data_IF_546476458672
#
_entry.id   IF_546476458672
#
_cell.length_a   1.000
_cell.length_b   1.000
_cell.length_c   1.000
_cell.angle_alpha   90.00
_cell.angle_beta   90.00
_cell.angle_gamma   90.00
#
_symmetry.space_group_name_H-M   'P 1'
#
loop_
_entity.id
_entity.type
_entity.pdbx_description
1 polymer ?
#
# COMPACT_ATOMS: atom_id res chain seq x y z
N UNK A 1 -12.85 -4.37 -13.17
CA UNK A 1 -13.20 -2.91 -12.57
C UNK A 1 -14.65 -2.94 -13.10
N UNK A 2 -16.15 -2.79 -12.70
CA UNK A 2 -16.89 -2.12 -13.10
C UNK A 2 -17.33 -0.98 -12.96
N UNK A 3 -17.22 -0.09 -14.56
CA UNK A 3 -17.83 0.97 -14.31
C UNK A 3 -18.79 1.63 -14.24
N UNK A 4 -19.85 2.07 -13.62
CA UNK A 4 -21.52 2.77 -13.73
C UNK A 4 -21.51 4.28 -13.64
N UNK A 5 -22.12 4.74 -15.12
CA UNK A 5 -22.19 5.88 -14.88
C UNK A 5 -23.76 6.67 -14.73
N UNK A 6 -23.39 7.56 -13.64
CA UNK A 6 -25.25 7.68 -13.81
C UNK A 6 -25.61 9.12 -14.39
N UNK A 7 -26.82 9.48 -14.68
CA UNK A 7 -26.92 10.22 -15.61
C UNK A 7 -26.98 11.77 -14.74
N UNK A 8 -26.85 11.16 -13.89
CA UNK A 8 -26.65 12.88 -12.78
C UNK A 8 -25.92 12.68 -11.79
N UNK A 9 -25.11 13.68 -10.95
CA UNK A 9 -23.97 14.08 -9.94
C UNK A 9 -24.90 13.60 -8.69
N UNK A 10 -26.30 14.10 -8.49
CA UNK A 10 -27.25 13.70 -7.44
C UNK A 10 -26.87 12.25 -7.03
N UNK A 11 -27.48 11.78 -8.30
CA UNK A 11 -27.69 10.09 -8.13
C UNK A 11 -26.26 9.16 -7.73
N UNK A 12 -25.27 10.18 -8.29
CA UNK A 12 -23.48 9.40 -8.32
C UNK A 12 -23.77 9.59 -6.56
N UNK A 13 -23.75 11.03 -6.12
CA UNK A 13 -23.09 10.99 -4.43
C UNK A 13 -24.17 10.34 -3.57
N UNK A 14 -25.44 10.13 -4.22
CA UNK A 14 -26.42 9.38 -3.24
C UNK A 14 -26.17 8.22 -3.24
N UNK A 15 -25.42 7.48 -3.83
CA UNK A 15 -25.12 5.90 -3.82
C UNK A 15 -23.59 5.91 -3.06
N UNK A 16 -22.47 6.61 -3.68
CA UNK A 16 -21.51 6.96 -2.39
C UNK A 16 -21.60 6.88 -1.30
N UNK A 17 -22.60 7.75 -0.97
CA UNK A 17 -22.91 7.80 0.47
C UNK A 17 -23.37 6.84 1.21
N UNK A 18 -23.87 5.92 0.13
CA UNK A 18 -24.94 4.86 1.29
C UNK A 18 -23.66 3.68 0.71
N UNK A 19 -23.40 3.39 0.24
CA UNK A 19 -22.06 2.63 -0.22
C UNK A 19 -21.56 2.04 0.93
N UNK A 20 -20.63 2.86 2.19
CA UNK A 20 -20.31 1.92 3.61
C UNK A 20 -21.78 1.09 4.05
N UNK A 21 -22.92 1.45 3.95
CA UNK A 21 -23.79 0.65 4.38
C UNK A 21 -24.52 -0.43 4.10
N UNK A 22 -23.88 -0.66 2.33
CA UNK A 22 -24.15 -1.67 1.37
C UNK A 22 -23.51 -3.06 1.96
N UNK A 23 -23.22 -3.02 2.96
CA UNK A 23 -22.74 -4.76 3.60
C UNK A 23 -23.54 -4.82 3.40
N UNK A 24 -24.85 -5.72 2.85
CA UNK A 24 -25.15 -6.65 2.45
C UNK A 24 -26.16 -6.50 1.19
N UNK A 25 -24.88 -6.11 0.09
CA UNK A 25 -25.08 -5.71 -0.91
C UNK A 25 -25.56 -7.68 -1.31
N UNK A 26 -26.32 -7.83 -2.94
CA UNK A 26 -26.84 -8.84 -2.90
C UNK A 26 -25.98 -9.46 -3.67
N UNK A 27 -24.64 -9.53 -3.55
CA UNK A 27 -23.68 -10.49 -4.55
C UNK A 27 -23.54 -11.53 -3.78
N UNK A 28 -24.21 -12.21 -2.80
CA UNK A 28 -23.96 -13.77 -2.61
C UNK A 28 -22.36 -13.78 -1.31
N UNK A 29 -21.77 -14.65 -1.69
CA UNK A 29 -20.23 -14.60 -0.85
C UNK A 29 -18.99 -13.29 -0.78
N UNK A 30 -19.58 -12.48 -2.35
CA UNK A 30 -18.72 -11.51 -3.08
C UNK A 30 -18.82 -10.60 -1.91
N UNK A 31 -17.68 -10.26 -1.44
CA UNK A 31 -17.68 -8.39 -0.54
C UNK A 31 -17.84 -7.69 -2.24
N UNK A 32 -18.25 -6.68 -2.07
CA UNK A 32 -18.61 -5.50 -3.30
C UNK A 32 -18.07 -4.22 -2.51
N UNK A 33 -16.93 -3.50 -3.70
CA UNK A 33 -16.38 -2.00 -2.89
C UNK A 33 -17.01 -1.14 -3.94
N UNK A 34 -17.98 0.20 -3.26
CA UNK A 34 -17.96 1.30 -4.24
C UNK A 34 -17.46 2.02 -3.52
N UNK A 35 -16.75 2.58 -4.97
CA UNK A 35 -15.52 3.84 -5.10
C UNK A 35 -15.82 5.07 -5.82
N UNK A 36 -15.96 6.42 -5.90
CA UNK A 36 -16.34 7.42 -6.96
C UNK A 36 -14.75 7.07 -7.84
N UNK A 37 -15.37 6.78 -9.70
CA UNK A 37 -13.94 6.67 -10.82
C UNK A 37 -13.22 7.99 -10.65
N UNK A 38 -12.08 7.86 -10.48
CA UNK A 38 -10.97 9.05 -10.39
C UNK A 38 -10.37 9.17 -11.25
N UNK A 39 -10.16 10.00 -11.93
CA UNK A 39 -8.74 10.57 -13.05
C UNK A 39 -7.65 9.97 -12.62
N UNK A 40 -6.69 9.92 -13.49
CA UNK A 40 -5.06 9.74 -13.21
C UNK A 40 -4.49 10.16 -12.04
N UNK A 41 -4.77 11.86 -11.94
CA UNK A 41 -4.35 13.12 -11.70
C UNK A 41 -5.07 12.66 -9.77
N UNK A 42 -5.96 12.61 -9.83
CA UNK A 42 -7.18 12.41 -8.84
C UNK A 42 -6.49 11.34 -7.96
N UNK A 43 -6.04 10.10 -8.37
CA UNK A 43 -5.90 9.18 -8.11
C UNK A 43 -4.82 9.17 -7.29
N UNK A 44 -3.77 9.95 -8.23
CA UNK A 44 -2.06 10.22 -7.71
C UNK A 44 -2.07 11.09 -6.30
N UNK A 45 -3.00 12.25 -6.44
CA UNK A 45 -3.51 12.77 -5.10
C UNK A 45 -4.04 11.78 -3.93
N UNK A 46 -4.75 11.48 -4.16
CA UNK A 46 -5.34 10.49 -2.91
C UNK A 46 -4.36 9.41 -2.72
N UNK A 47 -3.50 9.05 -3.58
CA UNK A 47 -2.76 8.03 -2.88
C UNK A 47 -1.21 9.01 -1.97
N UNK A 48 -1.32 10.12 -2.32
CA UNK A 48 -0.20 11.11 -1.67
C UNK A 48 -1.10 11.16 -0.61
N UNK A 49 -2.13 11.64 -0.31
CA UNK A 49 -3.04 11.78 0.70
C UNK A 49 -2.78 10.87 1.82
N UNK A 50 -3.10 9.71 1.30
CA UNK A 50 -3.37 8.76 2.33
C UNK A 50 -2.25 8.30 3.02
N UNK A 51 -0.96 8.32 1.41
CA UNK A 51 0.31 7.71 2.97
C UNK A 51 0.68 8.87 3.69
N UNK A 52 0.12 9.83 3.55
CA UNK A 52 0.89 11.19 4.20
C UNK A 52 -0.05 11.23 5.77
N UNK A 53 -1.82 10.23 5.90
CA UNK A 53 -2.43 9.80 6.79
C UNK A 53 -1.74 8.69 7.62
N UNK A 54 -1.46 7.54 6.45
CA UNK A 54 -0.98 6.51 7.60
C UNK A 54 0.91 7.20 8.27
N UNK A 55 1.50 7.39 7.70
CA UNK A 55 2.42 8.27 8.36
C UNK A 55 2.29 9.32 9.36
N UNK A 56 1.12 10.38 9.35
CA UNK A 56 0.82 10.88 10.06
C UNK A 56 0.56 10.14 11.40
N UNK A 57 -0.47 8.90 10.93
CA UNK A 57 -0.78 8.07 11.88
C UNK A 57 0.39 6.91 12.78
N UNK A 58 1.28 6.94 12.21
CA UNK A 58 2.57 6.42 12.62
C UNK A 58 3.17 7.47 13.51
N UNK A 59 3.16 8.72 13.73
CA UNK A 59 3.83 9.23 14.68
C UNK A 59 3.18 9.51 16.17
N UNK A 60 1.93 8.76 16.34
CA UNK A 60 1.23 9.21 17.10
C UNK A 60 0.82 7.54 18.02
N UNK A 61 1.74 6.76 17.50
CA UNK A 61 1.64 5.42 17.72
C UNK A 61 3.55 4.91 18.32
N UNK A 62 4.38 5.67 18.33
CA UNK A 62 5.44 5.37 18.41
C UNK A 62 5.09 6.05 20.11
N UNK A 63 5.52 4.98 20.54
CA UNK A 63 6.07 4.32 21.88
C UNK A 63 7.54 4.62 21.78
N UNK A 64 8.26 5.41 22.92
CA UNK A 64 9.59 5.75 23.16
C UNK A 64 10.54 5.02 22.44
N UNK A 65 11.52 5.28 21.57
CA UNK A 65 12.78 3.89 21.67
C UNK A 65 13.14 3.65 22.38
N UNK A 66 12.57 2.00 22.76
CA UNK A 66 13.95 1.32 23.63
C UNK A 66 15.26 2.10 23.53
N UNK A 67 15.54 2.43 24.66
CA UNK A 67 17.18 2.77 25.15
C UNK A 67 17.91 1.77 25.28
N UNK A 68 18.04 0.79 24.47
CA UNK A 68 19.37 -0.06 24.42
C UNK A 68 20.99 0.52 24.05
N UNK A 69 21.41 1.27 24.73
CA UNK A 69 22.54 1.82 24.25
C UNK A 69 23.84 0.43 24.51
N UNK A 70 24.05 0.25 23.32
CA UNK A 70 24.94 -0.94 22.65
C UNK A 70 24.68 -1.87 21.77
N UNK A 71 24.67 -1.39 20.75
CA UNK A 71 25.03 -2.35 19.07
C UNK A 71 26.16 -1.29 18.48
N UNK A 72 27.55 -1.88 18.49
CA UNK A 72 28.57 -2.05 17.94
C UNK A 72 28.18 -1.75 16.08
N UNK A 73 28.53 -0.86 15.17
CA UNK A 73 27.76 -0.84 13.75
C UNK A 73 28.67 -1.87 13.24
N UNK A 74 27.72 -2.41 12.13
CA UNK A 74 28.20 -3.40 11.56
C UNK A 74 29.41 -3.00 10.84
N UNK A 75 30.95 -3.60 10.38
CA UNK A 75 31.45 -3.18 9.69
C UNK A 75 31.46 -3.58 8.54
N UNK A 76 31.83 -2.52 7.68
CA UNK A 76 31.35 -2.98 6.24
C UNK A 76 32.71 -3.46 5.68
N UNK A 77 32.78 -5.24 5.41
CA UNK A 77 33.59 -6.09 4.85
C UNK A 77 33.83 -5.79 3.22
N UNK A 78 34.41 -4.95 2.97
CA UNK A 78 34.44 -5.33 1.58
C UNK A 78 35.32 -6.84 0.99
N UNK A 79 34.43 -7.51 0.69
CA UNK A 79 35.20 -8.47 0.18
C UNK A 79 35.66 -8.50 -1.05
N UNK A 80 37.29 -9.18 -1.68
CA UNK A 80 37.35 -9.23 -2.99
C UNK A 80 36.60 -10.08 -3.35
N UNK A 81 36.55 -10.13 -4.76
CA UNK A 81 36.17 -11.01 -5.68
C UNK A 81 37.31 -11.52 -6.56
N UNK A 82 37.80 -12.12 -5.60
CA UNK A 82 39.27 -13.10 -6.73
C UNK A 82 38.31 -14.74 -6.28
N UNK A 83 38.61 -14.87 -7.06
CA UNK A 83 39.06 -16.61 -7.16
C UNK A 83 37.70 -17.74 -7.72
N UNK A 84 36.97 -17.74 -8.70
CA UNK A 84 36.42 -19.14 -9.47
C UNK A 84 37.20 -19.70 -10.28
N UNK A 85 38.34 -20.51 -9.58
CA UNK A 85 39.43 -21.18 -10.45
C UNK A 85 38.21 -22.48 -10.99
N UNK A 86 38.66 -22.84 -11.68
CA UNK A 86 38.92 -24.00 -13.02
C UNK A 86 39.48 -24.95 -12.07
N UNK A 87 37.99 -26.03 -11.96
CA UNK A 87 38.22 -27.53 -11.88
C UNK A 87 37.33 -27.65 -12.35
N UNK A 88 37.08 -29.14 -13.19
CA UNK A 88 36.79 -30.47 -13.40
C UNK A 88 37.55 -30.67 -14.61
N UNK A 89 38.33 -31.85 -14.82
CA UNK A 89 38.63 -32.81 -15.11
C UNK A 89 38.25 -34.10 -15.49
N UNK A 90 37.68 -34.52 -16.36
CA UNK A 90 37.41 -35.68 -16.94
C UNK A 90 36.79 -36.18 -18.05
N UNK A 91 36.65 -36.11 -18.91
CA UNK A 91 36.50 -37.27 -20.09
C UNK A 91 37.11 -36.90 -21.58
#
# INVERSE_FOLDING_TARGET
>A
MMKVVFATSFAQKTVLARAPRLKYFPSGPVKVFVRPSLTKEQRVEYSKAQRDKFLSRSRVNSFPPPTNSNVTPPQLVDEPMDGMGNRDGDR
#
